data_IF_570771866998
#
_entry.id   IF_570771866998
#
_cell.length_a   1.000
_cell.length_b   1.000
_cell.length_c   1.000
_cell.angle_alpha   90.00
_cell.angle_beta   90.00
_cell.angle_gamma   90.00
#
_symmetry.space_group_name_H-M   'P 1'
#
loop_
_entity.id
_entity.type
_entity.pdbx_description
1 polymer ?
#
# COMPACT_ATOMS: atom_id res chain seq x y z
N UNK A 1 2.18 24.51 -4.09
CA UNK A 1 1.39 23.57 -3.64
C UNK A 1 0.72 22.64 -4.45
N UNK A 2 1.17 21.63 -4.42
CA UNK A 2 0.35 20.60 -5.12
C UNK A 2 -0.65 19.97 -5.25
N UNK A 3 -1.39 19.96 -6.60
CA UNK A 3 -2.54 19.65 -6.93
C UNK A 3 -2.66 18.24 -7.36
N UNK A 4 -3.52 17.69 -6.94
CA UNK A 4 -3.78 15.88 -7.09
C UNK A 4 -5.03 16.14 -8.28
N UNK A 5 -4.46 15.20 -9.35
CA UNK A 5 -4.99 15.02 -10.85
C UNK A 5 -5.77 13.59 -10.54
N UNK A 6 -6.90 13.73 -11.23
CA UNK A 6 -7.74 12.09 -11.76
C UNK A 6 -7.78 12.12 -12.76
N UNK A 7 -7.22 10.74 -13.20
CA UNK A 7 -7.28 10.44 -14.59
C UNK A 7 -7.86 8.99 -14.68
N UNK A 8 -8.64 8.24 -15.87
CA UNK A 8 -9.59 7.17 -15.36
C UNK A 8 -8.33 6.13 -16.30
N UNK A 9 -8.03 4.95 -15.41
CA UNK A 9 -7.21 4.14 -16.26
C UNK A 9 -8.28 2.52 -16.67
N UNK A 10 -8.21 2.22 -17.87
CA UNK A 10 -9.00 1.08 -17.91
C UNK A 10 -7.69 -0.02 -17.93
N UNK A 11 -8.17 -1.40 -16.94
CA UNK A 11 -7.53 -2.62 -16.76
C UNK A 11 -7.64 -3.22 -18.56
N UNK A 12 -7.53 -4.54 -18.15
CA UNK A 12 -7.31 -5.22 -19.77
C UNK A 12 -8.43 -5.76 -19.44
N UNK A 13 -8.82 -6.00 -18.29
CA UNK A 13 -10.31 -7.03 -17.78
C UNK A 13 -11.34 -6.02 -18.07
N UNK A 14 -11.54 -4.53 -18.34
CA UNK A 14 -11.96 -3.44 -18.70
C UNK A 14 -12.69 -3.03 -17.79
N UNK A 15 -11.77 -2.99 -16.47
CA UNK A 15 -12.23 -2.43 -15.16
C UNK A 15 -11.82 -1.14 -15.08
N UNK A 16 -12.47 0.18 -14.69
CA UNK A 16 -11.84 1.65 -14.32
C UNK A 16 -10.98 1.88 -13.42
N UNK A 17 -9.75 1.91 -13.29
CA UNK A 17 -9.34 2.28 -12.06
C UNK A 17 -9.23 3.76 -11.72
N UNK A 18 -9.23 4.89 -11.08
CA UNK A 18 -8.52 5.73 -10.77
C UNK A 18 -7.72 5.95 -10.11
N UNK A 19 -6.94 6.89 -11.36
CA UNK A 19 -5.16 7.15 -11.19
C UNK A 19 -4.83 8.56 -10.68
N UNK A 20 -4.70 8.41 -9.76
CA UNK A 20 -4.08 10.00 -9.06
C UNK A 20 -2.83 10.47 -9.25
N UNK A 21 -2.56 11.73 -10.09
CA UNK A 21 -0.89 12.13 -10.21
C UNK A 21 -0.96 13.53 -9.23
N UNK A 22 0.11 13.96 -8.42
CA UNK A 22 0.02 14.99 -7.72
C UNK A 22 1.44 15.49 -8.20
N UNK A 23 0.89 16.75 -8.94
CA UNK A 23 1.58 17.73 -9.74
C UNK A 23 1.98 19.36 -8.65
N UNK A 24 2.97 19.42 -9.15
CA UNK A 24 3.61 20.83 -8.70
C UNK A 24 2.43 21.84 -9.56
N UNK A 25 2.06 22.92 -8.58
CA UNK A 25 1.07 24.11 -9.29
C UNK A 25 1.71 24.41 -10.20
N UNK A 26 1.91 24.95 -12.08
CA UNK A 26 2.18 25.64 -12.61
C UNK A 26 2.79 27.01 -12.88
N UNK A 27 2.16 27.41 -11.42
CA UNK A 27 2.55 29.50 -11.12
C UNK A 27 3.65 28.97 -10.82
N UNK A 28 4.35 28.38 -10.46
CA UNK A 28 6.09 28.60 -9.71
C UNK A 28 7.08 28.35 -10.57
N UNK A 29 6.72 27.89 -11.76
CA UNK A 29 7.73 27.94 -12.60
C UNK A 29 8.02 29.32 -13.70
N UNK A 30 8.99 29.74 -13.52
CA UNK A 30 9.41 30.96 -14.19
C UNK A 30 9.54 30.85 -15.63
N UNK A 31 9.32 30.92 -17.15
CA UNK A 31 9.98 30.70 -18.31
C UNK A 31 11.72 30.41 -18.82
N UNK A 32 12.09 29.22 -18.53
CA UNK A 32 13.63 29.00 -18.43
C UNK A 32 14.16 28.22 -17.01
N UNK A 33 13.12 27.81 -16.35
CA UNK A 33 13.64 27.27 -14.95
C UNK A 33 13.85 25.70 -15.88
N UNK A 34 14.20 25.04 -15.94
CA UNK A 34 14.78 23.53 -16.27
C UNK A 34 14.83 22.96 -14.94
N UNK A 35 13.84 23.23 -14.18
CA UNK A 35 13.80 22.43 -12.58
C UNK A 35 14.62 21.38 -12.16
N UNK A 36 14.89 20.87 -11.15
CA UNK A 36 15.67 20.08 -10.88
C UNK A 36 14.90 18.63 -11.19
N UNK A 37 15.54 17.65 -12.38
CA UNK A 37 14.72 16.42 -12.52
C UNK A 37 14.10 15.84 -11.03
N UNK A 38 12.94 14.93 -11.45
CA UNK A 38 12.82 14.53 -10.26
C UNK A 38 13.65 13.40 -9.88
N UNK A 39 13.45 12.67 -8.37
CA UNK A 39 14.51 11.70 -7.88
C UNK A 39 14.02 10.76 -8.15
N UNK A 40 13.03 10.22 -8.51
CA UNK A 40 12.25 8.98 -8.66
C UNK A 40 10.57 9.14 -8.65
N UNK A 41 9.73 8.20 -8.66
CA UNK A 41 8.26 8.41 -9.16
C UNK A 41 8.12 7.04 -7.87
N UNK A 42 7.23 7.52 -7.37
CA UNK A 42 5.97 6.67 -6.29
C UNK A 42 5.29 6.49 -5.90
N UNK A 43 5.02 5.03 -6.52
CA UNK A 43 3.26 4.75 -6.65
C UNK A 43 2.79 4.01 -5.21
N UNK A 44 1.82 4.95 -4.54
CA UNK A 44 1.51 4.70 -3.25
C UNK A 44 0.41 3.50 -3.71
N UNK A 45 -0.07 2.38 -2.93
CA UNK A 45 -1.14 1.41 -3.09
C UNK A 45 -1.86 1.37 -1.65
N UNK A 46 -3.35 1.95 -1.32
CA UNK A 46 -3.62 1.81 -0.62
C UNK A 46 -4.43 1.04 0.46
N UNK A 47 -4.88 0.56 1.52
CA UNK A 47 -5.56 -0.12 2.20
C UNK A 47 -6.99 -0.98 2.19
N UNK A 48 -7.15 -1.69 2.87
CA UNK A 48 -9.05 -2.32 2.74
C UNK A 48 -9.92 -0.84 2.89
N UNK A 49 -10.68 -0.88 2.04
CA UNK A 49 -12.35 -0.20 2.31
C UNK A 49 -11.83 1.43 2.40
N UNK A 50 -10.76 1.29 2.20
CA UNK A 50 -10.27 2.98 1.73
C UNK A 50 -9.43 3.60 0.53
N UNK A 51 -9.29 4.55 0.27
CA UNK A 51 -8.92 5.03 -1.21
C UNK A 51 -7.55 6.38 -0.90
N UNK A 52 -7.25 6.39 -2.41
CA UNK A 52 -6.10 6.88 -2.08
C UNK A 52 -6.04 8.75 -2.20
N UNK A 53 -7.55 8.99 -2.17
CA UNK A 53 -7.51 10.48 -1.57
C UNK A 53 -6.91 10.99 -0.08
N UNK A 54 -7.21 9.76 0.51
CA UNK A 54 -6.96 10.22 2.21
C UNK A 54 -5.48 10.05 2.47
N UNK A 55 -4.21 10.27 1.09
CA UNK A 55 -3.09 10.20 1.29
C UNK A 55 -2.31 11.32 0.91
N UNK A 56 -3.30 12.30 0.45
CA UNK A 56 -2.96 13.71 0.02
C UNK A 56 -1.71 14.35 0.71
N UNK A 57 -1.58 14.13 2.03
CA UNK A 57 -0.59 15.05 3.08
C UNK A 57 0.80 13.83 3.28
N UNK A 58 0.73 12.57 2.79
CA UNK A 58 1.73 11.81 2.35
C UNK A 58 2.50 12.22 1.26
N UNK A 59 1.62 12.19 -0.05
CA UNK A 59 2.04 13.15 -1.47
C UNK A 59 2.67 14.11 -1.63
N UNK A 60 1.70 15.01 -0.54
CA UNK A 60 2.46 16.53 -0.61
C UNK A 60 4.45 16.33 -0.28
N UNK A 61 4.20 15.91 0.58
CA UNK A 61 5.60 15.66 1.69
C UNK A 61 6.50 14.83 0.49
N UNK A 62 5.89 13.38 -0.08
CA UNK A 62 7.15 13.25 -1.31
C UNK A 62 7.50 14.19 -2.15
N UNK A 63 6.28 14.80 -2.82
CA UNK A 63 6.49 15.75 -4.09
C UNK A 63 7.76 16.99 -3.08
N UNK A 64 7.19 17.35 -1.68
CA UNK A 64 8.56 18.83 -1.46
C UNK A 64 9.81 17.96 -1.46
N UNK A 65 9.96 16.40 -1.45
CA UNK A 65 11.14 16.29 -1.59
C UNK A 65 11.78 15.81 -2.37
N UNK A 66 11.34 16.15 -3.69
CA UNK A 66 11.10 15.66 -5.02
C UNK A 66 11.17 14.87 -5.92
N UNK A 67 10.39 13.91 -5.40
CA UNK A 67 9.32 13.13 -5.90
C UNK A 67 8.18 13.14 -7.09
N UNK A 68 8.23 12.30 -8.17
CA UNK A 68 6.98 12.49 -8.50
C UNK A 68 5.75 11.29 -7.72
N UNK A 69 4.30 11.27 -7.53
CA UNK A 69 3.95 11.24 -7.07
C UNK A 69 2.51 10.34 -7.63
N UNK A 70 2.16 9.15 -7.53
CA UNK A 70 1.38 8.51 -8.17
C UNK A 70 0.40 7.65 -7.08
N UNK A 71 -0.58 7.77 -7.12
CA UNK A 71 -1.64 6.46 -6.67
C UNK A 71 -2.95 5.84 -7.67
N UNK A 72 -3.23 4.87 -7.30
CA UNK A 72 -4.90 4.57 -7.74
C UNK A 72 -5.71 4.16 -6.59
N UNK A 73 -6.85 3.94 -6.55
CA UNK A 73 -8.05 3.07 -5.88
C UNK A 73 -7.80 2.02 -6.90
N UNK A 74 -7.49 0.87 -5.67
CA UNK A 74 -8.11 -0.28 -5.98
C UNK A 74 -9.25 -0.74 -6.50
N UNK A 75 -9.75 -1.39 -7.55
CA UNK A 75 -11.01 -2.15 -7.75
C UNK A 75 -11.53 -1.75 -6.56
N UNK A 76 -13.08 -1.70 -7.10
CA UNK A 76 -14.31 -1.55 -5.92
C UNK A 76 -13.72 -0.97 -4.69
N UNK A 77 -12.84 -0.01 -4.85
CA UNK A 77 -12.92 1.15 -3.58
C UNK A 77 -12.73 2.88 -4.66
N UNK A 78 -12.93 3.69 -3.74
CA UNK A 78 -12.98 5.40 -4.07
C UNK A 78 -13.82 5.43 -5.57
N UNK A 79 -12.98 5.99 -6.23
CA UNK A 79 -13.39 6.27 -7.56
C UNK A 79 -13.27 5.35 -8.73
N UNK A 80 -12.64 4.26 -8.36
CA UNK A 80 -12.39 2.83 -9.04
C UNK A 80 -13.93 2.14 -9.64
N UNK A 81 -14.37 1.29 -10.44
CA UNK A 81 -15.23 0.97 -11.14
C UNK A 81 -15.13 -0.83 -9.70
N UNK A 82 -16.34 -1.24 -9.90
CA UNK A 82 -16.29 -3.12 -9.49
C UNK A 82 -16.83 -2.96 -7.91
N UNK A 83 -17.60 -4.14 -7.61
CA UNK A 83 -17.83 -4.13 -6.42
C UNK A 83 -17.21 -4.24 -5.73
N UNK A 84 -17.92 -3.54 -4.29
CA UNK A 84 -16.60 -3.43 -3.08
C UNK A 84 -16.27 -4.55 -2.61
N UNK A 85 -15.52 -4.78 -2.46
CA UNK A 85 -14.94 -6.02 -1.56
C UNK A 85 -14.69 -7.27 -2.38
N UNK A 86 -14.92 -6.67 -3.91
CA UNK A 86 -15.23 -8.28 -4.46
C UNK A 86 -13.61 -8.40 -5.09
N UNK A 87 -13.32 -9.61 -6.17
CA UNK A 87 -12.37 -9.66 -6.65
C UNK A 87 -12.75 -10.58 -8.13
N UNK A 88 -12.79 -10.79 -9.50
CA UNK A 88 -12.61 -11.58 -10.19
C UNK A 88 -12.25 -12.45 -10.79
N UNK A 89 -10.77 -12.49 -10.30
CA UNK A 89 -9.90 -13.28 -9.69
C UNK A 89 -9.12 -13.30 -8.75
N UNK A 90 -8.24 -14.43 -8.18
CA UNK A 90 -7.29 -14.92 -7.53
C UNK A 90 -5.98 -13.90 -7.56
N UNK A 91 -5.89 -13.07 -8.39
CA UNK A 91 -4.08 -12.38 -9.04
C UNK A 91 -4.79 -10.66 -8.86
N UNK A 92 -6.34 -10.53 -9.11
CA UNK A 92 -6.83 -9.09 -9.82
C UNK A 92 -5.92 -8.09 -9.19
N UNK A 93 -5.69 -8.24 -7.97
CA UNK A 93 -5.18 -6.72 -7.12
C UNK A 93 -3.29 -6.48 -7.86
N UNK A 94 -2.95 -8.18 -8.15
CA UNK A 94 -1.57 -7.90 -8.35
C UNK A 94 -1.16 -7.65 -10.01
N UNK A 95 -2.46 -7.98 -10.57
CA UNK A 95 -2.35 -7.83 -12.60
C UNK A 95 -3.20 -6.19 -12.58
N UNK A 96 -3.59 -5.57 -11.66
CA UNK A 96 -3.67 -4.43 -11.47
C UNK A 96 -2.69 -3.32 -10.94
N UNK A 97 -1.73 -4.27 -9.89
CA UNK A 97 -1.03 -3.16 -9.63
C UNK A 97 0.40 -3.42 -11.05
N UNK A 98 0.34 -4.58 -11.49
CA UNK A 98 1.45 -4.57 -12.44
C UNK A 98 0.60 -3.83 -13.71
N UNK A 99 -0.45 -3.46 -14.15
CA UNK A 99 -0.82 -2.74 -15.00
C UNK A 99 -0.45 -1.38 -15.53
N UNK A 100 -1.02 -0.93 -13.86
CA UNK A 100 -0.61 0.78 -13.36
C UNK A 100 0.89 0.78 -13.35
N UNK A 101 1.37 0.24 -12.67
CA UNK A 101 2.96 -0.16 -12.97
C UNK A 101 3.62 0.45 -14.24
N UNK A 102 3.05 -0.02 -15.17
CA UNK A 102 3.42 -0.63 -16.22
C UNK A 102 3.36 0.99 -16.90
N UNK A 103 1.61 1.03 -16.87
CA UNK A 103 1.15 2.65 -17.49
C UNK A 103 2.46 4.04 -16.73
N UNK A 104 2.53 3.74 -15.14
CA UNK A 104 3.66 4.95 -14.64
C UNK A 104 5.07 4.43 -15.43
N UNK A 105 5.25 3.31 -15.64
CA UNK A 105 6.67 3.71 -16.05
C UNK A 105 7.00 4.18 -17.62
N UNK A 106 5.63 4.35 -18.73
CA UNK A 106 5.46 4.70 -19.82
C UNK A 106 5.67 6.47 -19.48
N UNK A 107 5.03 6.57 -18.38
CA UNK A 107 5.01 8.29 -18.17
C UNK A 107 6.45 8.77 -17.64
N UNK A 108 6.98 7.63 -16.96
CA UNK A 108 8.42 8.31 -16.15
C UNK A 108 9.50 7.16 -16.46
N UNK A 109 10.26 6.82 -17.87
CA UNK A 109 11.09 6.05 -18.44
C UNK A 109 11.94 5.47 -17.93
N UNK A 110 12.75 7.32 -17.06
CA UNK A 110 13.78 7.47 -16.95
C UNK A 110 13.96 7.47 -15.64
N UNK A 111 13.11 7.31 -14.43
CA UNK A 111 12.78 7.48 -13.07
C UNK A 111 12.69 5.86 -12.12
N UNK A 112 13.63 6.47 -11.28
CA UNK A 112 13.68 5.31 -10.66
C UNK A 112 12.19 4.81 -9.88
N UNK A 113 11.38 3.81 -10.02
CA UNK A 113 9.82 3.67 -9.75
C UNK A 113 10.30 2.43 -8.02
N UNK A 114 9.54 3.43 -6.91
CA UNK A 114 9.63 3.20 -5.77
C UNK A 114 7.94 2.51 -5.30
N UNK A 115 7.67 1.63 -4.82
CA UNK A 115 6.18 1.07 -4.23
C UNK A 115 6.24 1.76 -3.13
N UNK A 116 5.36 2.35 -2.11
CA UNK A 116 4.74 2.28 -1.12
C UNK A 116 3.23 1.68 -0.76
N UNK A 117 3.16 0.54 -0.12
CA UNK A 117 1.73 0.26 0.66
C UNK A 117 1.51 0.35 1.84
N UNK A 118 0.14 0.76 2.21
CA UNK A 118 -0.33 0.57 3.29
C UNK A 118 -1.25 -0.63 3.33
N UNK A 119 -1.08 -1.25 5.00
CA UNK A 119 -1.85 -2.29 5.33
C UNK A 119 -2.26 -3.78 4.10
N UNK A 120 -3.50 -3.75 3.17
CA UNK A 120 -3.48 -4.49 2.00
C UNK A 120 -3.27 -4.16 0.93
N UNK A 121 -2.26 -2.81 1.01
CA UNK A 121 -1.79 -2.39 -0.72
C UNK A 121 -0.56 -2.89 0.17
N UNK A 122 -0.10 -2.81 1.39
CA UNK A 122 1.21 -3.13 1.46
C UNK A 122 1.35 -4.68 1.29
N UNK A 123 0.36 -5.48 1.46
CA UNK A 123 0.19 -6.90 1.79
C UNK A 123 0.35 -6.68 -0.23
N UNK A 124 -0.38 -6.26 -1.22
CA UNK A 124 -0.38 -6.21 -2.72
C UNK A 124 1.05 -6.43 -3.05
N UNK A 125 1.31 -4.75 -2.71
CA UNK A 125 2.49 -4.67 -3.21
C UNK A 125 4.20 -5.36 -2.51
N UNK A 126 3.86 -6.03 -1.04
CA UNK A 126 4.96 -6.61 -0.56
C UNK A 126 4.87 -8.27 -1.56
N UNK A 127 3.67 -8.65 -2.18
CA UNK A 127 3.44 -10.26 -2.61
C UNK A 127 3.85 -9.90 -4.27
N UNK A 128 3.42 -8.52 -4.37
CA UNK A 128 4.18 -8.48 -5.81
C UNK A 128 5.81 -8.76 -6.44
N UNK A 129 6.04 -7.83 -5.58
CA UNK A 129 7.50 -8.00 -5.58
C UNK A 129 8.22 -9.11 -5.02
N UNK A 130 7.60 -10.19 -4.26
CA UNK A 130 8.01 -11.41 -3.69
C UNK A 130 8.16 -12.14 -4.76
N UNK A 131 7.02 -12.30 -6.05
CA UNK A 131 6.39 -12.70 -7.14
C UNK A 131 8.01 -12.32 -8.05
N UNK A 132 8.14 -11.50 -8.26
CA UNK A 132 9.43 -10.97 -9.41
C UNK A 132 8.19 -10.49 -10.80
N UNK A 133 7.06 -9.63 -10.44
CA UNK A 133 5.76 -9.52 -11.07
C UNK A 133 6.72 -8.48 -12.29
N UNK A 134 7.28 -7.48 -11.92
CA UNK A 134 7.82 -6.16 -12.22
C UNK A 134 9.06 -5.69 -11.49
N UNK A 135 9.92 -5.26 -11.93
CA UNK A 135 11.01 -4.62 -11.01
C UNK A 135 10.22 -3.44 -10.49
N UNK A 136 11.17 -3.24 -9.33
CA UNK A 136 11.31 -2.11 -8.56
C UNK A 136 12.40 -1.47 -7.81
N UNK A 137 12.23 -0.70 -7.86
CA UNK A 137 13.69 0.18 -7.40
C UNK A 137 13.84 -0.38 -5.66
N UNK A 138 12.52 0.23 -4.63
CA UNK A 138 12.37 0.30 -3.41
C UNK A 138 11.14 -0.35 -3.33
N UNK A 139 10.52 -0.78 -1.54
CA UNK A 139 9.49 -0.83 -1.57
C UNK A 139 9.42 -0.25 -0.33
N UNK A 140 8.09 0.69 0.25
CA UNK A 140 7.74 1.18 1.63
C UNK A 140 7.00 0.38 2.02
N UNK A 141 6.73 -0.30 3.04
CA UNK A 141 5.62 -0.61 3.45
C UNK A 141 4.96 0.11 4.75
N UNK A 142 3.86 0.57 5.25
CA UNK A 142 3.41 0.95 6.36
C UNK A 142 2.06 0.19 6.97
N UNK A 143 2.26 -0.67 8.14
CA UNK A 143 1.93 -1.60 8.68
C UNK A 143 1.29 -2.73 7.81
N UNK A 144 1.90 -3.48 7.03
CA UNK A 144 1.37 -4.34 5.95
C UNK A 144 0.55 -5.72 6.42
N UNK A 145 -0.59 -5.88 5.68
CA UNK A 145 -1.47 -6.94 6.14
C UNK A 145 -0.75 -8.51 5.78
N UNK A 146 0.77 -8.75 6.39
CA UNK A 146 1.55 -9.79 6.57
C UNK A 146 0.91 -11.20 7.15
N UNK A 147 -0.12 -10.81 8.53
CA UNK A 147 -0.49 -11.27 9.14
C UNK A 147 -1.67 -10.89 9.68
N UNK A 148 -2.94 -11.71 8.96
CA UNK A 148 -4.36 -11.06 9.56
C UNK A 148 -4.89 -11.83 10.19
N UNK A 149 -4.30 -12.27 11.50
CA UNK A 149 -4.50 -12.36 13.08
C UNK A 149 -6.34 -13.36 12.56
N UNK A 150 -6.38 -14.25 11.68
CA UNK A 150 -7.37 -15.05 11.28
C UNK A 150 -7.32 -15.97 12.18
N UNK A 151 -8.33 -16.74 13.02
CA UNK A 151 -7.93 -18.16 13.92
C UNK A 151 -8.71 -19.09 12.67
N UNK A 152 -8.32 -20.20 13.56
CA UNK A 152 -8.56 -21.42 12.70
C UNK A 152 -10.03 -21.65 12.03
N UNK A 153 -11.19 -21.79 12.84
CA UNK A 153 -12.19 -21.34 12.03
C UNK A 153 -12.51 -20.77 10.55
N UNK A 154 -11.67 -19.53 11.00
CA UNK A 154 -11.96 -18.16 9.73
C UNK A 154 -11.30 -18.93 8.42
N UNK A 155 -9.82 -19.39 8.98
CA UNK A 155 -9.21 -20.14 8.05
C UNK A 155 -9.92 -21.10 6.95
N UNK A 156 -10.44 -22.03 7.96
CA UNK A 156 -11.16 -23.38 7.07
C UNK A 156 -12.16 -22.68 6.52
N UNK A 157 -13.10 -22.35 6.97
CA UNK A 157 -14.13 -21.29 5.79
C UNK A 157 -13.86 -20.86 4.49
N UNK A 158 -12.30 -19.83 4.80
CA UNK A 158 -12.06 -19.55 3.18
C UNK A 158 -10.83 -20.51 2.76
N UNK A 159 -10.92 -21.66 3.02
CA UNK A 159 -10.90 -22.83 1.96
C UNK A 159 -12.10 -23.03 1.03
N UNK A 160 -13.34 -23.02 1.44
CA UNK A 160 -14.44 -23.78 0.90
C UNK A 160 -15.13 -22.89 0.52
N UNK A 161 -15.24 -21.37 1.26
CA UNK A 161 -16.52 -20.09 0.83
C UNK A 161 -16.40 -19.48 -0.42
N UNK A 162 -14.72 -19.33 -1.28
CA UNK A 162 -14.48 -19.02 -2.37
C UNK A 162 -14.65 -19.68 -3.20
N UNK A 163 -14.64 -21.00 -3.55
CA UNK A 163 -14.90 -21.83 -4.54
C UNK A 163 -16.69 -22.02 -4.49
N UNK A 164 -17.68 -21.42 -3.37
CA UNK A 164 -18.88 -21.67 -3.57
C UNK A 164 -19.67 -20.34 -3.63
N UNK A 165 -19.51 -19.06 -3.09
CA UNK A 165 -19.78 -18.01 -3.08
C UNK A 165 -18.61 -17.16 -3.11
N UNK A 166 -17.70 -17.05 -4.29
CA UNK A 166 -16.69 -15.94 -4.03
C UNK A 166 -16.65 -14.69 -3.88
N UNK A 167 -18.18 -14.09 -4.41
CA UNK A 167 -17.89 -12.76 -4.21
C UNK A 167 -19.20 -12.10 -3.56
N UNK A 168 -19.77 -12.90 -2.35
CA UNK A 168 -20.48 -13.00 -1.25
C UNK A 168 -19.53 -11.86 -0.25
N UNK A 169 -20.38 -10.65 -0.43
CA UNK A 169 -20.07 -9.78 0.39
C UNK A 169 -20.54 -9.49 1.57
N UNK A 170 -19.42 -9.35 2.53
CA UNK A 170 -19.61 -9.68 4.02
C UNK A 170 -19.21 -8.09 4.72
N UNK A 171 -18.98 -7.90 6.07
CA UNK A 171 -18.51 -7.00 6.55
C UNK A 171 -17.40 -7.43 6.97
N UNK A 172 -16.01 -6.29 6.64
CA UNK A 172 -15.06 -6.96 7.18
C UNK A 172 -14.76 -6.96 8.55
N UNK A 173 -15.05 -6.63 9.23
CA UNK A 173 -14.73 -6.79 10.61
C UNK A 173 -14.01 -5.66 11.50
N UNK A 174 -13.58 -4.94 10.67
CA UNK A 174 -12.70 -4.09 11.05
C UNK A 174 -13.11 -3.58 11.70
N UNK A 175 -12.47 -2.42 13.21
CA UNK A 175 -13.13 -1.45 14.23
C UNK A 175 -12.29 -0.23 13.56
N UNK A 176 -13.12 0.54 12.81
CA UNK A 176 -12.25 1.96 12.46
C UNK A 176 -11.86 2.94 13.93
N UNK A 177 -12.11 2.26 14.94
CA UNK A 177 -11.55 2.94 16.16
C UNK A 177 -10.06 2.50 16.02
N UNK A 178 -9.92 2.16 15.56
CA UNK A 178 -8.25 1.38 15.70
C UNK A 178 -7.18 1.69 14.37
N UNK A 179 -8.08 2.58 13.58
CA UNK A 179 -6.95 3.19 12.49
C UNK A 179 -5.92 4.40 13.12
N UNK A 180 -6.33 4.91 14.01
CA UNK A 180 -5.69 5.88 14.42
C UNK A 180 -5.62 6.37 15.96
N UNK A 181 -5.21 6.36 17.04
CA UNK A 181 -5.39 7.09 18.06
C UNK A 181 -5.86 8.80 17.64
N UNK A 182 -6.11 9.63 16.52
CA UNK A 182 -6.60 11.03 16.08
C UNK A 182 -7.72 10.52 16.44
N UNK A 183 -8.79 10.87 16.91
CA UNK A 183 -10.12 10.67 16.88
C UNK A 183 -10.89 11.51 15.73
N UNK A 184 -10.07 12.64 15.01
CA UNK A 184 -10.13 13.28 13.79
C UNK A 184 -10.10 12.21 12.66
N UNK A 185 -9.16 11.45 12.39
CA UNK A 185 -9.28 10.49 11.64
C UNK A 185 -10.15 9.66 11.85
N UNK A 186 -9.96 9.08 12.65
CA UNK A 186 -11.12 7.94 13.14
C UNK A 186 -13.13 8.57 12.30
N UNK A 187 -13.46 10.19 12.64
CA UNK A 187 -14.57 10.88 12.47
C UNK A 187 -14.37 10.87 10.54
N UNK A 188 -13.12 11.32 10.40
CA UNK A 188 -13.25 11.52 8.51
C UNK A 188 -13.19 10.48 8.00
N UNK A 189 -12.75 9.22 8.31
CA UNK A 189 -12.99 7.89 7.90
C UNK A 189 -14.43 7.63 7.60
N UNK A 190 -15.00 7.51 9.09
CA UNK A 190 -16.33 7.36 9.04
C UNK A 190 -17.27 7.53 8.27
N UNK A 191 -17.30 9.00 8.15
CA UNK A 191 -18.14 10.27 6.96
C UNK A 191 -17.76 9.84 5.68
N UNK A 192 -16.97 9.31 5.64
CA UNK A 192 -16.25 9.30 4.03
C UNK A 192 -17.26 8.47 3.30
N UNK A 193 -18.09 8.67 2.00
CA UNK A 193 -18.70 7.90 1.46
C UNK A 193 -18.33 7.03 0.28
N UNK A 194 -16.50 7.12 0.23
CA UNK A 194 -16.06 6.42 -0.83
C UNK A 194 -15.05 5.05 0.13
N UNK A 195 -15.29 5.34 1.66
CA UNK A 195 -14.94 4.48 2.40
C UNK A 195 -16.05 3.19 2.52
N UNK A 196 -15.82 1.87 2.37
CA UNK A 196 -16.76 0.45 2.82
C UNK A 196 -16.01 -0.21 3.19
N UNK A 197 -16.93 -1.38 3.96
CA UNK A 197 -16.67 -2.03 5.37
C UNK A 197 -16.56 -3.58 4.26
N UNK A 198 -17.08 -3.51 3.58
CA UNK A 198 -17.19 -5.19 2.31
C UNK A 198 -15.67 -6.42 2.29
N UNK A 199 -16.08 -6.94 2.46
CA UNK A 199 -15.00 -8.02 1.96
C UNK A 199 -15.55 -9.32 1.41
N UNK A 200 -15.01 -10.00 0.28
CA UNK A 200 -16.00 -11.49 -0.45
C UNK A 200 -14.91 -12.52 0.25
N UNK A 201 -14.82 -13.42 0.34
CA UNK A 201 -14.52 -14.91 0.75
C UNK A 201 -13.04 -14.97 -0.81
N UNK A 202 -13.59 -14.68 -1.85
CA UNK A 202 -12.35 -14.28 -2.77
C UNK A 202 -11.21 -13.20 -1.94
N UNK A 203 -11.65 -12.02 -1.50
CA UNK A 203 -10.26 -11.46 -0.99
C UNK A 203 -10.10 -11.71 0.29
N UNK A 204 -10.54 -12.21 1.09
CA UNK A 204 -10.30 -12.94 2.36
C UNK A 204 -9.43 -13.61 1.88
N UNK A 205 -9.61 -14.74 1.13
CA UNK A 205 -8.73 -15.93 0.71
C UNK A 205 -7.41 -15.48 0.27
N UNK A 206 -7.03 -13.89 -0.86
CA UNK A 206 -6.13 -13.80 -1.42
C UNK A 206 -4.90 -13.10 0.01
N UNK A 207 -6.03 -12.37 1.11
CA UNK A 207 -5.38 -11.59 2.29
C UNK A 207 -4.60 -12.93 3.17
N UNK A 208 -5.51 -13.75 3.26
CA UNK A 208 -5.03 -15.46 4.15
C UNK A 208 -3.98 -16.17 3.59
N UNK A 209 -3.82 -16.20 2.07
CA UNK A 209 -2.70 -17.06 1.67
C UNK A 209 -1.23 -15.76 1.00
N UNK A 210 -1.45 -14.49 0.42
CA UNK A 210 -0.64 -13.85 0.33
C UNK A 210 0.22 -13.38 1.71
N UNK A 211 -0.57 -13.52 3.04
CA UNK A 211 0.72 -12.96 3.90
C UNK A 211 1.46 -14.17 4.40
N UNK A 212 1.43 -15.24 4.59
CA UNK A 212 2.16 -16.37 4.52
C UNK A 212 3.19 -16.89 3.76
N UNK A 213 2.70 -16.79 1.85
CA UNK A 213 3.65 -16.70 1.56
C UNK A 213 4.91 -15.47 1.01
N UNK A 214 4.29 -14.30 1.08
CA UNK A 214 5.20 -13.41 1.53
C UNK A 214 6.29 -13.46 2.76
N UNK A 215 5.75 -13.93 3.20
CA UNK A 215 6.80 -14.44 5.16
C UNK A 215 7.89 -15.43 4.52
N UNK A 216 7.05 -16.43 3.94
CA UNK A 216 8.58 -17.63 3.48
C UNK A 216 9.32 -17.16 2.21
N UNK A 217 9.12 -15.66 1.55
CA UNK A 217 9.94 -15.49 0.80
C UNK A 217 11.12 -14.40 1.60
N UNK A 218 10.84 -14.11 2.92
CA UNK A 218 11.42 -13.29 3.52
C UNK A 218 13.13 -13.39 3.49
N UNK A 219 13.50 -15.16 3.64
CA UNK A 219 14.70 -15.22 3.67
C UNK A 219 15.54 -15.30 2.56
N UNK A 220 14.71 -14.59 1.55
CA UNK A 220 15.97 -14.65 -0.37
C UNK A 220 15.07 -13.14 -0.54
N UNK A 221 14.60 -11.86 0.10
CA UNK A 221 14.61 -11.01 -0.01
C UNK A 221 15.50 -9.81 -0.84
N UNK A 222 15.49 -9.52 -2.52
CA UNK A 222 16.78 -8.59 -3.12
C UNK A 222 15.88 -7.15 -2.88
N UNK A 223 14.95 -6.97 -2.78
CA UNK A 223 14.08 -5.33 -2.77
C UNK A 223 14.87 -4.35 -1.49
N UNK A 224 15.27 -3.29 -1.83
CA UNK A 224 15.59 -2.33 -1.09
C UNK A 224 13.98 -1.84 -0.31
N UNK A 225 13.74 -2.61 1.31
CA UNK A 225 12.78 -2.60 1.86
C UNK A 225 12.64 -1.74 2.85
N UNK A 226 11.80 -0.73 3.02
CA UNK A 226 11.55 0.02 4.27
C UNK A 226 9.81 -0.68 4.65
N UNK A 227 10.23 -1.05 5.86
CA UNK A 227 9.43 -1.45 6.92
C UNK A 227 8.80 -0.80 7.75
N UNK A 228 8.12 -0.09 7.80
CA UNK A 228 7.24 0.43 9.16
C UNK A 228 6.39 0.02 10.03
N UNK A 229 5.42 0.06 10.88
CA UNK A 229 4.41 -1.22 11.46
C UNK A 229 4.50 -0.57 12.76
N UNK A 230 2.72 -0.43 13.43
CA UNK A 230 2.82 0.39 14.32
C UNK A 230 2.45 -1.05 15.51
N UNK A 231 3.32 -0.89 16.53
CA UNK A 231 3.25 -1.65 17.72
C UNK A 231 2.11 -1.92 18.57
N UNK A 232 0.90 -0.82 18.64
CA UNK A 232 -0.47 -1.06 18.92
C UNK A 232 -1.39 -1.42 18.45
N UNK A 233 -1.00 -1.75 17.28
CA UNK A 233 -2.14 -2.57 15.63
C UNK A 233 -2.46 -3.60 16.15
N UNK A 234 -4.46 -2.85 16.16
CA UNK A 234 -5.38 -3.75 16.37
C UNK A 234 -6.00 -4.59 14.99
N UNK A 235 -5.70 -3.91 14.07
CA UNK A 235 -6.79 -4.16 12.67
C UNK A 235 -5.59 -5.55 11.70
N UNK A 236 -4.33 -5.15 12.08
CA UNK A 236 -3.25 -6.54 11.48
C UNK A 236 -2.40 -6.74 12.82
N UNK A 237 -2.13 -8.25 12.46
CA UNK A 237 -0.70 -8.67 13.46
C UNK A 237 0.56 -8.01 13.26
N UNK A 238 1.00 -7.18 14.40
CA UNK A 238 1.96 -6.67 14.22
C UNK A 238 3.72 -7.50 14.28
N UNK A 239 3.52 -8.89 14.99
CA UNK A 239 3.87 -10.23 14.64
C UNK A 239 4.37 -10.58 13.29
N UNK A 240 3.25 -10.72 12.34
CA UNK A 240 3.83 -10.72 10.89
C UNK A 240 5.12 -10.16 10.25
N UNK A 241 4.69 -8.71 10.58
CA UNK A 241 5.79 -7.62 10.24
C UNK A 241 7.21 -7.74 10.70
N UNK A 242 6.89 -7.92 12.04
CA UNK A 242 8.33 -8.15 13.14
C UNK A 242 8.73 -9.98 12.62
N UNK A 243 8.31 -11.12 12.30
CA UNK A 243 8.73 -12.15 11.57
C UNK A 243 9.05 -12.12 9.94
N UNK A 244 8.95 -10.79 9.64
CA UNK A 244 9.41 -10.88 7.89
C UNK A 244 10.40 -9.82 7.98
N UNK A 245 10.74 -9.31 9.01
CA UNK A 245 12.19 -8.77 9.45
C UNK A 245 13.15 -9.52 10.03
N UNK A 246 12.90 -10.51 10.69
CA UNK A 246 13.42 -11.24 11.27
C UNK A 246 14.01 -12.05 10.83
N UNK A 247 13.23 -12.74 9.69
CA UNK A 247 13.60 -13.60 8.78
C UNK A 247 14.45 -13.22 7.74
N UNK A 248 14.22 -11.56 7.15
CA UNK A 248 15.07 -11.38 6.52
C UNK A 248 16.79 -10.63 6.80
N UNK A 249 16.53 -10.22 8.12
CA UNK A 249 17.88 -10.52 8.75
C UNK A 249 18.45 -11.72 9.55
N UNK A 250 18.39 -12.50 9.23
CA UNK A 250 18.81 -13.98 9.99
C UNK A 250 19.25 -14.48 8.66
N UNK A 251 18.76 -14.00 7.40
CA UNK A 251 18.75 -14.93 6.59
C UNK A 251 20.40 -14.45 6.01
N UNK A 252 21.49 -15.54 5.39
CA UNK A 252 22.18 -15.40 4.88
C UNK A 252 22.82 -14.64 3.42
N UNK A 253 21.26 -14.78 2.88
CA UNK A 253 20.93 -14.77 1.30
C UNK A 253 20.89 -13.34 1.00
N UNK A 254 20.36 -12.62 2.09
CA UNK A 254 19.72 -11.39 2.35
C UNK A 254 20.84 -10.78 2.27
N UNK A 255 20.96 -9.61 1.59
CA UNK A 255 22.21 -8.45 1.79
C UNK A 255 22.07 -7.43 3.16
N UNK A 256 22.91 -7.52 3.91
CA UNK A 256 22.59 -6.76 5.22
C UNK A 256 22.37 -5.55 4.72
N UNK A 257 21.24 -4.34 5.11
CA UNK A 257 20.74 -3.57 4.82
C UNK A 257 19.50 -3.71 3.84
N UNK A 258 19.38 -4.95 3.30
CA UNK A 258 18.24 -4.51 2.28
C UNK A 258 16.91 -4.24 3.06
N UNK A 259 16.70 -4.87 3.97
CA UNK A 259 15.25 -4.56 5.01
C UNK A 259 15.88 -3.99 6.21
N UNK A 260 15.29 -2.85 6.07
CA UNK A 260 15.44 -1.50 7.34
C UNK A 260 14.09 -2.16 8.08
N UNK A 261 13.64 -1.92 9.14
CA UNK A 261 12.67 -2.32 9.71
C UNK A 261 12.17 -1.44 10.72
N UNK A 262 10.76 -0.75 11.19
CA UNK A 262 10.92 0.06 12.41
C UNK A 262 9.47 -0.32 13.32
N UNK A 263 9.62 -0.47 14.16
CA UNK A 263 8.13 -0.78 14.99
C UNK A 263 8.33 0.53 15.78
N UNK A 264 6.90 1.20 15.63
CA UNK A 264 5.82 3.01 16.18
C UNK A 264 5.02 1.96 17.61
N UNK A 265 6.42 1.94 18.67
CA UNK A 265 5.51 1.01 20.28
C UNK A 265 3.94 2.31 20.00
N UNK A 266 3.10 1.77 20.62
CA UNK A 266 1.51 2.60 21.23
C UNK A 266 1.37 3.45 19.63
N UNK A 267 1.45 3.39 18.72
CA UNK A 267 0.92 3.85 17.41
C UNK A 267 -0.34 2.85 16.77
N UNK A 268 -1.09 3.56 15.95
CA UNK A 268 -2.46 2.37 15.65
C UNK A 268 -2.31 2.15 14.30
N UNK A 269 -3.00 1.34 13.59
CA UNK A 269 -2.28 1.07 12.05
C UNK A 269 -2.44 1.91 11.53
N UNK A 270 -3.02 3.22 10.87
CA UNK A 270 -2.35 4.38 10.06
C UNK A 270 -1.23 5.11 10.62
N UNK A 271 0.12 4.84 10.12
CA UNK A 271 1.34 5.69 10.97
C UNK A 271 1.43 7.32 10.56
N UNK A 272 0.86 7.38 9.15
CA UNK A 272 0.39 8.49 8.86
C UNK A 272 0.10 9.36 9.38
N UNK A 273 -1.25 8.89 9.74
CA UNK A 273 -2.12 9.84 10.42
C UNK A 273 -2.70 9.37 11.81
N UNK A 274 -1.33 9.30 12.61
CA UNK A 274 -0.98 9.64 13.99
C UNK A 274 -1.13 10.46 14.65
N UNK A 275 -1.16 10.99 15.98
CA UNK A 275 -1.57 11.97 16.91
C UNK A 275 -0.06 12.79 16.69
N UNK A 276 1.26 11.86 16.04
CA UNK A 276 2.46 12.11 15.99
C UNK A 276 3.39 11.62 14.83
N UNK A 277 2.57 12.11 13.40
CA UNK A 277 3.36 11.50 12.20
C UNK A 277 4.94 11.81 12.19
N UNK A 278 5.33 12.61 12.70
CA UNK A 278 6.05 13.40 12.08
C UNK A 278 7.63 12.19 12.56
N UNK A 279 7.40 11.71 13.02
CA UNK A 279 9.03 10.71 13.25
C UNK A 279 8.66 9.28 12.45
N UNK A 280 7.34 9.26 11.66
CA UNK A 280 7.29 8.39 10.60
C UNK A 280 7.98 9.40 9.06
N UNK A 281 7.40 10.42 9.19
CA UNK A 281 7.71 10.63 7.84
C UNK A 281 9.67 10.91 7.78
N UNK A 282 9.86 11.88 9.09
CA UNK A 282 11.24 11.63 9.14
C UNK A 282 11.87 10.29 8.81
N UNK A 283 11.80 9.58 9.64
CA UNK A 283 12.01 8.29 8.90
C UNK A 283 11.96 7.61 7.30
N UNK A 284 11.04 7.86 6.71
CA UNK A 284 10.34 7.90 5.31
C UNK A 284 11.76 8.35 4.40
N UNK A 285 11.89 10.11 5.10
CA UNK A 285 12.90 10.74 4.49
C UNK A 285 14.14 10.63 4.36
N UNK A 286 14.45 10.19 5.48
CA UNK A 286 16.22 9.83 5.64
C UNK A 286 16.23 8.46 4.62
N UNK A 287 15.58 7.34 5.15
CA UNK A 287 15.47 6.35 3.90
C UNK A 287 15.55 6.53 2.61
N UNK A 288 14.78 7.60 1.94
CA UNK A 288 14.50 8.11 1.10
C UNK A 288 16.06 8.65 0.11
N UNK A 289 16.37 9.69 1.10
CA UNK A 289 17.32 10.39 1.19
C UNK A 289 18.75 9.68 0.54
N UNK A 290 18.71 8.40 1.73
CA UNK A 290 19.92 8.00 1.28
C UNK A 290 20.39 6.80 0.12
N UNK A 291 18.80 6.66 -0.59
CA UNK A 291 19.01 5.97 -1.81
C UNK A 291 18.36 6.28 -2.93
N UNK A 292 18.06 7.65 -3.41
CA UNK A 292 17.32 8.50 -4.22
C UNK A 292 17.78 10.09 -4.16
#
# INVERSE_FOLDING_TARGET
MYVRNLTPFTARDGENLALYHWLAEQSSKQPGDLGTPARGVVLMVHGLGEHAGRYDHVANCLCSWGFEVCAYDQRGHGESTGLPGTLPSSTALLDDLAEVLDDIRQQYPKLPLILLGHSLGGLVASRFVSLGMRPVKALVLSSPALDAGLGVFQKLLLKVLPGIVPNLRVGNGLDANFISRDPKVVRAYLSDRRVHNKISPRLGKFIATAGPATLASADQWRTPTLLMYAGADKLVDPAGSQRFAQRAAESRAVKPGTVTAKCFDGYYHELFNELEPAPVFELLKNWLDARF
#
